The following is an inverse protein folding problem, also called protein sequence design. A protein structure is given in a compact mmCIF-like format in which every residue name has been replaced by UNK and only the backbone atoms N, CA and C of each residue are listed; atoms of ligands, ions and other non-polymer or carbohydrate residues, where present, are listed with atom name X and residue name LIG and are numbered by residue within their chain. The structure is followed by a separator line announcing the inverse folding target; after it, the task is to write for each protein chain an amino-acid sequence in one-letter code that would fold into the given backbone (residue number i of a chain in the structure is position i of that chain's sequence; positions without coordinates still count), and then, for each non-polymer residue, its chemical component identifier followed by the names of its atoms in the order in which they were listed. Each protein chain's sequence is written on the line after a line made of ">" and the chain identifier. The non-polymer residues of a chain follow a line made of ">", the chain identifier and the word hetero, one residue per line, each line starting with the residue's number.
data_IF_442292316588
#
_entry.id   IF_442292316588
#
_cell.length_a   1.000
_cell.length_b   1.000
_cell.length_c   1.000
_cell.angle_alpha   90.00
_cell.angle_beta   90.00
_cell.angle_gamma   90.00
#
_symmetry.space_group_name_H-M   'P 1'
#
loop_
_entity.id
_entity.type
_entity.pdbx_description
1 polymer ?
#
# COMPACT_ATOMS: atom_id res chain seq x y z
N UNK A 1 63.47 37.36 -49.72
CA UNK A 1 62.26 37.99 -50.80
C UNK A 1 60.98 37.38 -50.03
N UNK A 2 59.76 38.20 -49.39
CA UNK A 2 58.76 37.54 -49.77
C UNK A 2 58.03 36.80 -48.41
N UNK A 3 57.00 36.95 -47.21
CA UNK A 3 55.91 37.88 -47.36
C UNK A 3 55.25 37.56 -46.03
N UNK A 4 55.44 38.50 -44.96
CA UNK A 4 54.80 37.68 -43.68
C UNK A 4 53.16 38.01 -44.10
N UNK A 5 52.16 37.32 -43.33
CA UNK A 5 50.52 37.51 -42.80
C UNK A 5 50.24 36.70 -41.49
N UNK A 6 50.42 36.78 -40.68
CA UNK A 6 49.71 36.40 -39.16
C UNK A 6 47.89 36.36 -39.57
N UNK A 7 47.52 35.20 -38.98
CA UNK A 7 46.24 35.08 -38.24
C UNK A 7 45.75 34.42 -37.51
N UNK A 8 45.34 34.69 -36.06
CA UNK A 8 44.32 34.51 -35.67
C UNK A 8 44.58 33.19 -34.57
N UNK A 9 44.22 33.29 -33.18
CA UNK A 9 44.08 32.14 -32.22
C UNK A 9 42.68 32.23 -32.03
N UNK A 10 42.49 30.53 -31.82
CA UNK A 10 40.92 30.33 -31.69
C UNK A 10 41.50 29.16 -30.89
N UNK A 11 40.81 28.72 -29.36
CA UNK A 11 41.51 27.69 -28.42
C UNK A 11 40.28 26.58 -28.73
N UNK A 12 40.48 25.56 -29.33
CA UNK A 12 39.12 24.07 -29.73
C UNK A 12 39.10 23.70 -28.10
N UNK A 13 37.49 24.27 -27.50
CA UNK A 13 37.20 23.66 -26.69
C UNK A 13 37.02 22.20 -27.12
N UNK A 14 37.62 21.13 -26.35
CA UNK A 14 37.01 19.50 -26.07
C UNK A 14 36.11 19.44 -25.06
N UNK A 15 34.66 20.01 -25.10
CA UNK A 15 33.92 19.70 -23.92
C UNK A 15 34.34 18.04 -23.86
N UNK A 16 34.48 17.95 -22.49
CA UNK A 16 34.83 16.20 -22.19
C UNK A 16 32.97 16.02 -21.92
N UNK A 17 32.27 15.08 -22.67
CA UNK A 17 30.89 14.57 -22.17
C UNK A 17 31.14 13.98 -20.75
N UNK A 18 30.77 14.87 -19.51
CA UNK A 18 30.44 14.17 -18.62
C UNK A 18 29.03 13.47 -18.54
N UNK A 19 29.46 12.28 -18.66
CA UNK A 19 28.37 10.78 -18.92
C UNK A 19 27.33 11.43 -17.52
N UNK A 20 26.16 11.72 -17.59
CA UNK A 20 25.66 11.76 -16.49
C UNK A 20 25.20 10.54 -16.15
N UNK A 21 25.57 10.08 -14.79
CA UNK A 21 25.29 8.63 -14.28
C UNK A 21 24.02 8.86 -13.74
N UNK A 22 23.00 8.68 -14.03
CA UNK A 22 21.44 8.60 -14.02
C UNK A 22 21.86 7.69 -12.46
N UNK A 23 21.42 8.36 -11.24
CA UNK A 23 21.46 8.39 -10.03
C UNK A 23 19.77 7.89 -10.42
N UNK A 24 19.87 6.31 -10.12
CA UNK A 24 18.70 5.85 -10.23
C UNK A 24 18.03 6.21 -8.39
N UNK A 25 17.43 7.33 -8.59
CA UNK A 25 16.39 7.45 -7.40
C UNK A 25 15.16 6.55 -7.64
N UNK A 26 15.48 5.33 -7.00
CA UNK A 26 14.17 4.59 -7.02
C UNK A 26 13.64 4.95 -5.70
N UNK A 27 13.31 6.13 -5.45
CA UNK A 27 12.44 6.66 -4.58
C UNK A 27 10.80 5.53 -4.50
N UNK A 28 11.16 4.26 -3.28
CA UNK A 28 9.87 3.41 -3.09
C UNK A 28 9.03 4.57 -2.63
N UNK A 29 7.85 4.29 -3.96
CA UNK A 29 6.40 4.88 -3.89
C UNK A 29 5.74 4.35 -2.37
N UNK A 30 5.98 5.38 -1.73
CA UNK A 30 5.45 5.21 -0.46
C UNK A 30 3.96 5.08 -0.48
N UNK A 31 3.51 5.34 -1.58
CA UNK A 31 1.91 6.14 -1.74
C UNK A 31 1.34 4.94 -2.56
N UNK A 32 1.89 4.15 -3.16
CA UNK A 32 0.98 3.47 -4.20
C UNK A 32 0.67 1.36 -3.90
N UNK A 33 -0.07 1.41 -2.44
CA UNK A 33 -0.98 0.43 -2.32
C UNK A 33 -2.26 0.27 -2.44
N UNK A 34 -2.68 -1.52 -1.96
CA UNK A 34 -3.95 -1.26 -2.25
C UNK A 34 -4.49 -1.49 -1.09
N UNK A 35 -5.67 -0.59 -1.06
CA UNK A 35 -6.74 -0.76 0.42
C UNK A 35 -7.86 -1.64 0.31
N UNK A 36 -8.01 -2.59 0.87
CA UNK A 36 -9.20 -3.66 0.74
C UNK A 36 -9.39 -2.97 2.02
N UNK A 37 -11.46 -2.41 1.61
CA UNK A 37 -12.44 -2.50 2.39
C UNK A 37 -13.58 -3.35 2.53
N UNK A 38 -13.53 -3.84 3.01
CA UNK A 38 -15.05 -4.92 3.86
C UNK A 38 -15.86 -4.36 4.65
N UNK A 39 -17.39 -4.09 4.15
CA UNK A 39 -18.31 -3.45 4.85
C UNK A 39 -19.22 -4.98 5.42
N UNK A 40 -19.06 -4.66 6.90
CA UNK A 40 -19.70 -6.31 7.42
C UNK A 40 -21.27 -5.12 7.97
N UNK A 41 -22.60 -6.08 8.26
CA UNK A 41 -23.78 -5.92 8.86
C UNK A 41 -23.41 -6.82 9.99
N UNK A 42 -23.36 -6.40 11.10
CA UNK A 42 -23.09 -7.74 11.83
C UNK A 42 -24.02 -7.24 13.48
N UNK A 43 -24.56 -8.60 13.38
CA UNK A 43 -25.76 -8.44 14.47
C UNK A 43 -25.36 -8.14 15.81
N UNK A 44 -26.14 -7.43 16.67
CA UNK A 44 -25.58 -6.95 17.84
C UNK A 44 -24.89 -7.88 18.83
N UNK A 45 -25.52 -9.27 19.04
CA UNK A 45 -25.07 -10.36 19.53
C UNK A 45 -24.03 -11.03 19.49
N UNK A 46 -23.47 -10.42 18.04
CA UNK A 46 -21.99 -11.28 17.84
C UNK A 46 -20.75 -10.28 17.60
N UNK A 47 -20.87 -8.51 17.69
CA UNK A 47 -20.47 -7.57 17.84
C UNK A 47 -18.69 -8.02 18.54
N UNK A 48 -18.91 -8.21 19.74
CA UNK A 48 -17.96 -8.25 20.86
C UNK A 48 -17.25 -9.51 20.22
N UNK A 49 -18.11 -10.51 19.78
CA UNK A 49 -16.88 -12.02 18.42
C UNK A 49 -16.21 -11.51 17.68
N UNK A 50 -16.85 -10.48 17.03
CA UNK A 50 -16.20 -10.23 15.83
C UNK A 50 -15.11 -9.23 16.07
N UNK A 51 -15.20 -8.51 17.03
CA UNK A 51 -14.45 -7.87 17.19
C UNK A 51 -12.87 -8.50 17.96
N UNK A 52 -13.25 -8.98 18.96
CA UNK A 52 -11.97 -10.31 19.38
C UNK A 52 -11.65 -11.27 18.27
N UNK A 53 -12.55 -11.40 17.15
CA UNK A 53 -11.85 -12.53 16.06
C UNK A 53 -10.78 -11.70 14.91
N UNK A 54 -11.28 -10.07 14.83
CA UNK A 54 -10.13 -9.59 14.21
C UNK A 54 -9.04 -8.73 15.68
N UNK A 55 -9.14 -8.71 16.42
CA UNK A 55 -7.88 -8.60 17.57
C UNK A 55 -7.32 -9.83 17.34
N UNK A 56 -7.66 -10.73 17.28
CA UNK A 56 -6.59 -12.51 17.31
C UNK A 56 -6.10 -12.34 16.21
N UNK A 57 -6.85 -12.65 14.93
CA UNK A 57 -6.59 -12.11 13.69
C UNK A 57 -5.25 -11.00 13.46
N UNK A 58 -5.47 -10.38 14.21
CA UNK A 58 -4.25 -9.28 13.68
C UNK A 58 -2.95 -9.46 13.98
N UNK A 59 -2.46 -10.41 14.70
CA UNK A 59 -1.38 -11.25 14.81
C UNK A 59 -0.74 -11.79 13.55
N UNK A 60 -1.60 -12.35 12.73
CA UNK A 60 -1.55 -13.07 11.45
C UNK A 60 -1.58 -12.21 10.22
N UNK A 61 -1.51 -10.50 10.11
CA UNK A 61 -2.06 -9.82 9.42
C UNK A 61 -0.46 -9.18 9.85
N UNK A 62 -0.69 -8.46 11.13
CA UNK A 62 1.46 -7.58 11.83
C UNK A 62 2.59 -9.15 10.86
N UNK A 63 2.42 -10.28 10.89
CA UNK A 63 3.33 -11.05 10.89
C UNK A 63 3.54 -11.34 9.40
N UNK A 64 2.60 -10.97 8.20
CA UNK A 64 2.46 -11.09 6.85
C UNK A 64 3.43 -9.64 6.40
N UNK A 65 4.42 -10.12 5.70
CA UNK A 65 5.46 -9.37 4.95
C UNK A 65 4.52 -8.35 3.55
N UNK A 66 3.36 -8.99 3.34
CA UNK A 66 2.55 -8.28 2.26
C UNK A 66 1.58 -7.03 3.12
N UNK A 67 1.47 -6.84 4.32
CA UNK A 67 0.65 -6.48 5.37
C UNK A 67 0.98 -5.12 5.72
N UNK A 68 0.17 -3.54 5.19
CA UNK A 68 1.00 -2.90 5.71
C UNK A 68 0.38 -1.65 7.03
N UNK A 69 -0.86 -2.45 7.22
CA UNK A 69 -1.41 -2.26 8.62
C UNK A 69 -3.57 -2.60 8.19
N UNK A 70 -4.27 -2.35 9.40
CA UNK A 70 -5.67 -2.63 9.24
C UNK A 70 -6.33 -1.57 10.36
N UNK A 71 -7.76 -1.24 10.13
CA UNK A 71 -8.26 -0.85 10.94
C UNK A 71 -9.38 -1.33 11.08
N UNK A 72 -10.60 -1.34 12.13
CA UNK A 72 -11.69 -2.20 12.35
C UNK A 72 -12.33 -0.80 12.74
N UNK A 73 -13.36 -0.41 12.01
CA UNK A 73 -14.45 0.49 12.00
C UNK A 73 -15.55 0.47 12.75
N UNK A 74 -16.13 0.99 13.73
CA UNK A 74 -17.56 0.66 13.66
C UNK A 74 -18.54 2.11 13.74
N UNK A 75 -19.69 1.55 13.50
CA UNK A 75 -20.28 2.67 12.81
C UNK A 75 -21.31 3.06 13.77
N UNK A 76 -21.16 4.78 14.10
CA UNK A 76 -21.83 5.52 14.92
C UNK A 76 -23.07 5.33 14.50
N UNK A 77 -23.13 5.80 13.08
CA UNK A 77 -24.97 6.52 12.69
C UNK A 77 -26.03 5.14 12.29
N UNK A 78 -24.56 3.85 11.52
CA UNK A 78 -25.32 2.43 11.50
C UNK A 78 -24.35 1.45 12.45
N UNK A 79 -25.44 1.48 14.03
CA UNK A 79 -24.22 0.72 14.69
C UNK A 79 -24.36 -0.91 14.51
N UNK A 80 -24.84 -1.75 13.79
CA UNK A 80 -24.73 -3.05 12.99
C UNK A 80 -23.57 -2.90 12.13
N UNK A 81 -22.95 -1.41 12.15
CA UNK A 81 -22.01 -1.60 10.45
C UNK A 81 -20.48 -1.44 11.10
N UNK A 82 -19.89 -2.74 10.59
CA UNK A 82 -18.37 -2.37 10.82
C UNK A 82 -17.94 -1.74 9.13
N UNK A 83 -16.66 -0.91 9.25
CA UNK A 83 -15.51 -1.15 7.97
C UNK A 83 -14.62 -1.81 8.55
N UNK A 84 -13.70 -3.04 7.83
CA UNK A 84 -12.79 -2.89 7.99
C UNK A 84 -11.63 -2.68 6.83
N UNK A 85 -10.58 -1.54 7.37
CA UNK A 85 -9.49 -1.35 5.91
C UNK A 85 -8.05 -2.23 6.63
N UNK A 86 -7.85 -3.03 5.28
CA UNK A 86 -6.60 -3.94 5.13
C UNK A 86 -6.05 -3.14 3.90
N UNK A 87 -4.46 -2.47 4.18
CA UNK A 87 -3.76 -1.98 3.57
C UNK A 87 -2.36 -3.15 3.23
N UNK A 88 -2.75 -3.22 1.25
CA UNK A 88 -1.40 -4.59 0.89
C UNK A 88 -0.63 -3.85 0.28
N UNK A 89 0.35 -4.25 0.17
CA UNK A 89 1.75 -3.85 -0.82
C UNK A 89 1.24 -3.86 -2.21
N UNK A 90 0.47 -4.69 -2.45
CA UNK A 90 -0.61 -4.65 -3.90
C UNK A 90 -1.93 -5.49 -3.76
N UNK A 91 -2.61 -5.33 -4.38
CA UNK A 91 -3.86 -6.56 -4.92
C UNK A 91 -3.03 -7.77 -5.32
N UNK A 92 -2.04 -7.73 -5.92
CA UNK A 92 -1.92 -9.59 -6.03
C UNK A 92 -0.77 -9.93 -5.20
N UNK A 93 -0.07 -9.22 -4.58
CA UNK A 93 0.46 -10.12 -3.25
C UNK A 93 -0.72 -10.15 -2.26
N UNK A 94 -1.72 -9.46 -2.13
CA UNK A 94 -2.54 -9.53 -1.09
C UNK A 94 -3.43 -11.20 -1.83
N UNK A 95 -3.80 -11.61 -3.06
CA UNK A 95 -4.49 -12.48 -3.65
C UNK A 95 -3.35 -13.92 -3.88
N UNK A 96 -2.47 -13.58 -4.33
CA UNK A 96 -1.63 -14.33 -4.76
C UNK A 96 -0.03 -14.76 -3.77
N UNK A 97 0.20 -13.70 -2.53
CA UNK A 97 0.91 -13.63 -1.27
C UNK A 97 0.68 -14.57 -0.38
N UNK A 98 -0.36 -13.39 0.20
CA UNK A 98 -1.12 -13.53 1.66
C UNK A 98 -1.80 -14.91 1.64
N UNK A 99 -2.87 -14.93 0.86
CA UNK A 99 -3.56 -15.58 0.63
C UNK A 99 -2.89 -17.16 0.70
N UNK A 100 -2.22 -17.40 -0.20
CA UNK A 100 -1.43 -18.44 0.03
C UNK A 100 -0.43 -18.99 0.75
N UNK A 101 0.13 -17.72 1.58
CA UNK A 101 0.96 -17.98 2.74
C UNK A 101 0.27 -19.17 3.85
N UNK A 102 1.22 -19.03 5.04
CA UNK A 102 1.33 -20.13 5.97
C UNK A 102 0.14 -18.87 6.69
N UNK A 103 0.31 -17.86 7.37
CA UNK A 103 -0.24 -17.21 8.02
C UNK A 103 -1.98 -17.07 7.53
N UNK A 104 -2.26 -17.14 6.69
CA UNK A 104 -3.72 -16.88 6.22
C UNK A 104 -4.66 -18.03 6.40
N UNK A 105 -3.63 -19.58 6.89
CA UNK A 105 -5.14 -20.60 7.22
C UNK A 105 -5.50 -19.87 8.26
N UNK A 106 -4.93 -19.48 9.95
CA UNK A 106 -5.18 -19.14 11.28
C UNK A 106 -5.71 -17.84 11.31
N UNK A 107 -5.80 -16.62 9.92
CA UNK A 107 -6.38 -15.86 9.63
C UNK A 107 -7.99 -16.18 9.46
N UNK A 108 -7.93 -16.90 8.34
CA UNK A 108 -8.86 -17.42 7.61
C UNK A 108 -9.79 -17.83 8.47
N UNK A 109 -9.67 -19.10 9.39
CA UNK A 109 -10.03 -19.43 10.56
C UNK A 109 -10.90 -18.81 11.34
N UNK A 110 -10.44 -17.90 12.15
CA UNK A 110 -10.76 -16.71 12.74
C UNK A 110 -11.99 -15.85 12.21
N UNK A 111 -12.38 -15.43 10.66
CA UNK A 111 -12.76 -14.23 10.12
C UNK A 111 -13.74 -14.97 9.15
N UNK A 112 -13.31 -16.01 9.11
CA UNK A 112 -14.80 -17.28 8.01
C UNK A 112 -16.30 -17.08 8.82
N UNK A 113 -16.53 -17.17 10.07
CA UNK A 113 -17.43 -17.48 10.35
C UNK A 113 -18.65 -16.21 10.39
N UNK A 114 -18.00 -15.03 10.03
CA UNK A 114 -18.56 -13.23 9.64
C UNK A 114 -18.86 -13.30 8.33
N UNK A 115 -18.24 -14.25 7.42
CA UNK A 115 -18.49 -13.91 5.78
C UNK A 115 -19.83 -14.08 5.19
N UNK A 116 -20.80 -14.40 5.85
CA UNK A 116 -22.03 -14.16 5.66
C UNK A 116 -22.93 -12.69 5.94
N UNK A 117 -22.26 -11.86 6.64
CA UNK A 117 -22.17 -10.67 6.95
C UNK A 117 -21.99 -9.34 6.39
N UNK A 118 -21.17 -10.29 5.19
CA UNK A 118 -20.17 -8.99 4.24
C UNK A 118 -21.44 -8.79 2.78
N UNK A 119 -21.22 -6.83 3.15
CA UNK A 119 -22.08 -6.27 2.17
C UNK A 119 -21.08 -5.80 0.86
N UNK A 120 -19.96 -6.07 1.41
CA UNK A 120 -18.85 -5.58 0.14
C UNK A 120 -17.47 -6.23 0.54
N UNK A 121 -16.96 -6.76 -0.31
CA UNK A 121 -15.15 -6.62 -0.36
C UNK A 121 -14.47 -6.20 -1.40
N UNK A 122 -13.77 -5.13 -1.52
CA UNK A 122 -13.38 -4.83 -2.68
C UNK A 122 -11.77 -4.24 -2.32
N UNK A 123 -10.77 -4.33 -3.31
CA UNK A 123 -10.07 -3.57 -3.57
C UNK A 123 -9.45 -2.22 -4.21
N UNK A 124 -9.24 -1.01 -3.66
CA UNK A 124 -9.24 0.24 -3.77
C UNK A 124 -7.96 0.72 -3.72
N UNK A 125 -7.50 1.65 -4.79
CA UNK A 125 -6.05 2.42 -5.04
C UNK A 125 -5.99 3.94 -4.46
N UNK A 126 -5.38 4.58 -3.80
CA UNK A 126 -5.40 5.85 -3.53
C UNK A 126 -5.46 6.44 -4.56
N UNK A 127 -6.28 7.65 -4.62
CA UNK A 127 -5.90 8.83 -5.61
C UNK A 127 -4.72 9.68 -5.17
N UNK A 128 -4.07 10.44 -6.24
CA UNK A 128 -2.96 11.57 -5.21
C UNK A 128 -3.28 12.36 -4.42
N UNK A 129 -4.51 12.98 -4.33
CA UNK A 129 -5.54 13.69 -3.29
C UNK A 129 -5.60 12.80 -2.18
N UNK A 130 -4.58 13.60 -1.42
CA UNK A 130 -4.07 12.67 0.08
C UNK A 130 -4.12 14.28 0.76
N UNK A 131 -4.65 14.44 2.43
CA UNK A 131 -3.77 15.11 3.42
C UNK A 131 -4.08 14.72 4.65
N UNK A 132 -3.52 14.33 5.53
CA UNK A 132 -3.17 14.41 6.83
C UNK A 132 -2.89 15.14 7.98
N UNK A 133 -3.44 15.75 9.04
CA UNK A 133 -2.92 16.61 9.89
C UNK A 133 -2.15 15.64 11.02
N UNK A 134 -0.87 15.86 11.20
CA UNK A 134 -0.14 15.61 11.99
C UNK A 134 -0.63 15.47 13.00
N UNK A 135 -0.99 14.41 14.08
CA UNK A 135 -1.69 14.21 15.54
C UNK A 135 -0.67 14.72 16.48
#
# INVERSE_FOLDING_TARGET
>A
MKTIYYLILLPALCFASIGQAQHNNKTMKTDQYSVEIIRYNIPEDQQASFEKAYSDAGKYLQASPYCLGYHIIHGEEEPTHYIVTIHWTSKEDHLNGFRKSSEFTGFFQLVQPFFSNIEEMKHYNLTPITWNKEK
#
